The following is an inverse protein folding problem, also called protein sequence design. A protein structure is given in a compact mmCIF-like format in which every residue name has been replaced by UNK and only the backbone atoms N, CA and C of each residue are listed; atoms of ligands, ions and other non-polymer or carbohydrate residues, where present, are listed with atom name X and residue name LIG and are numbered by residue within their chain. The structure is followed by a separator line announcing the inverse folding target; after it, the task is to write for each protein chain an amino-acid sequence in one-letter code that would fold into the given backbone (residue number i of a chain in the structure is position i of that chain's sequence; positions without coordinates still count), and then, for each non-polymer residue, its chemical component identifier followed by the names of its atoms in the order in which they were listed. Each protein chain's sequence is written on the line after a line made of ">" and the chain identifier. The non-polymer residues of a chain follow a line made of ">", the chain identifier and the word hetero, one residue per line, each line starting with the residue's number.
data_IF_614508635837
#
_entry.id   IF_614508635837
#
_cell.length_a   1.000
_cell.length_b   1.000
_cell.length_c   1.000
_cell.angle_alpha   90.00
_cell.angle_beta   90.00
_cell.angle_gamma   90.00
#
_symmetry.space_group_name_H-M   'P 1'
#
loop_
_entity.id
_entity.type
_entity.pdbx_description
1 polymer ?
#
# COMPACT_ATOMS: atom_id res chain seq x y z
N UNK A 1 -53.57 2.58 44.28
CA UNK A 1 -52.60 1.86 44.41
C UNK A 1 -51.56 1.08 44.04
N UNK A 2 -52.23 0.96 42.56
CA UNK A 2 -51.35 0.47 41.30
C UNK A 2 -50.04 1.31 40.86
N UNK A 3 -50.32 2.77 41.19
CA UNK A 3 -49.59 3.61 40.17
C UNK A 3 -48.25 4.18 41.00
N UNK A 4 -48.18 3.80 42.47
CA UNK A 4 -47.20 4.06 43.40
C UNK A 4 -46.29 3.17 43.47
N UNK A 5 -46.41 1.77 43.26
CA UNK A 5 -46.10 0.97 43.05
C UNK A 5 -44.27 0.70 42.07
N UNK A 6 -44.96 0.73 40.94
CA UNK A 6 -44.05 1.44 39.50
C UNK A 6 -43.39 2.53 40.32
N UNK A 7 -43.36 3.42 40.26
CA UNK A 7 -42.77 4.70 40.65
C UNK A 7 -41.54 4.65 41.81
N UNK A 8 -41.77 3.74 42.74
CA UNK A 8 -40.91 3.17 43.97
C UNK A 8 -39.65 2.13 43.07
N UNK A 9 -40.11 1.12 41.90
CA UNK A 9 -39.34 0.17 41.87
C UNK A 9 -38.10 0.98 40.24
N UNK A 10 -38.98 2.06 40.22
CA UNK A 10 -38.53 2.35 38.99
C UNK A 10 -37.05 3.72 39.63
N UNK A 11 -36.72 4.16 40.71
CA UNK A 11 -36.26 4.61 41.64
C UNK A 11 -35.35 3.92 42.35
N UNK A 12 -35.53 2.53 42.30
CA UNK A 12 -34.73 1.39 42.98
C UNK A 12 -33.92 0.94 42.00
N UNK A 13 -33.90 0.72 40.89
CA UNK A 13 -33.28 0.33 39.79
C UNK A 13 -32.23 1.24 39.18
N UNK A 14 -32.49 2.58 39.04
CA UNK A 14 -31.99 3.67 39.02
C UNK A 14 -30.84 4.31 40.08
N UNK A 15 -31.13 4.13 41.23
CA UNK A 15 -30.15 3.84 42.11
C UNK A 15 -29.01 2.90 42.47
N UNK A 16 -29.93 2.00 42.24
CA UNK A 16 -29.02 0.33 41.92
C UNK A 16 -27.93 0.49 40.72
N UNK A 17 -28.06 0.88 39.56
CA UNK A 17 -27.98 0.88 38.44
C UNK A 17 -26.34 2.20 39.01
N UNK A 18 -26.88 3.11 39.59
CA UNK A 18 -25.72 4.19 39.54
C UNK A 18 -24.59 4.09 40.93
N UNK A 19 -25.16 2.85 41.53
CA UNK A 19 -24.60 2.46 42.64
C UNK A 19 -22.98 1.41 41.93
N UNK A 20 -23.57 0.58 41.16
CA UNK A 20 -22.69 -0.45 40.18
C UNK A 20 -22.21 0.01 39.00
N UNK A 21 -22.31 1.31 38.78
CA UNK A 21 -21.47 1.97 37.90
C UNK A 21 -20.71 3.28 38.32
N UNK A 22 -20.79 3.51 39.43
CA UNK A 22 -19.69 4.39 40.00
C UNK A 22 -18.34 3.99 40.44
N UNK A 23 -18.16 3.06 40.83
CA UNK A 23 -16.45 2.58 41.27
C UNK A 23 -16.04 1.80 39.66
N UNK A 24 -16.71 1.27 38.82
CA UNK A 24 -16.38 0.91 37.54
C UNK A 24 -16.00 2.50 36.89
N UNK A 25 -16.29 3.60 36.78
CA UNK A 25 -16.04 4.43 36.21
C UNK A 25 -15.06 4.89 36.43
N UNK A 26 -15.07 5.33 37.74
CA UNK A 26 -13.64 5.53 38.36
C UNK A 26 -12.40 4.58 38.59
N UNK A 27 -12.41 3.35 38.54
CA UNK A 27 -11.62 2.46 38.05
C UNK A 27 -11.02 2.58 36.87
N UNK A 28 -11.63 2.77 35.67
CA UNK A 28 -11.50 2.94 34.48
C UNK A 28 -10.68 4.06 33.93
N UNK A 29 -11.54 5.17 34.40
CA UNK A 29 -10.87 6.96 34.51
C UNK A 29 -9.03 7.11 35.03
N UNK A 30 -9.19 6.12 36.23
CA UNK A 30 -7.87 5.89 37.10
C UNK A 30 -6.45 5.28 35.88
N UNK A 31 -7.33 4.26 35.29
CA UNK A 31 -6.49 3.24 34.38
C UNK A 31 -5.82 4.07 33.02
N UNK A 32 -6.71 4.56 32.27
CA UNK A 32 -6.76 5.62 31.00
C UNK A 32 -6.25 7.01 31.71
N UNK A 33 -6.00 7.73 32.47
CA UNK A 33 -4.69 8.44 33.00
C UNK A 33 -3.54 8.24 33.14
N UNK A 34 -3.46 6.79 33.56
CA UNK A 34 -2.30 6.60 33.82
C UNK A 34 -1.48 5.85 32.60
N UNK A 35 -2.46 5.67 32.05
CA UNK A 35 -1.67 4.88 30.80
C UNK A 35 -1.52 5.42 29.51
N UNK A 36 -2.15 6.39 29.62
CA UNK A 36 -2.12 7.72 28.45
C UNK A 36 -0.73 8.69 29.06
N UNK A 37 -0.64 8.64 30.31
CA UNK A 37 0.83 9.35 31.41
C UNK A 37 2.04 8.34 31.00
N UNK A 38 2.23 6.94 30.93
CA UNK A 38 3.07 6.54 30.68
C UNK A 38 3.50 5.97 29.64
N UNK A 39 2.33 5.99 28.69
CA UNK A 39 2.40 5.22 27.24
C UNK A 39 2.51 6.85 26.37
N UNK A 40 3.54 6.61 25.33
CA UNK A 40 3.96 7.56 24.17
C UNK A 40 3.37 6.32 22.58
N UNK A 41 2.16 6.47 22.39
CA UNK A 41 1.57 6.05 21.03
C UNK A 41 1.62 6.07 19.60
N UNK A 42 2.57 7.45 19.62
CA UNK A 42 3.12 8.23 18.28
C UNK A 42 3.15 7.12 17.35
N UNK A 43 4.78 6.56 17.37
CA UNK A 43 5.04 5.71 16.73
C UNK A 43 5.04 4.27 16.92
N UNK A 44 4.25 3.73 17.87
CA UNK A 44 4.27 2.68 18.26
C UNK A 44 2.86 1.99 18.24
N UNK A 45 2.06 3.25 18.04
CA UNK A 45 0.41 2.64 17.74
C UNK A 45 -0.26 3.27 16.96
N UNK A 46 -0.11 4.57 16.96
CA UNK A 46 -0.95 5.30 15.74
C UNK A 46 -0.19 5.70 14.29
N UNK A 47 1.13 5.46 14.45
CA UNK A 47 1.66 5.36 13.26
C UNK A 47 2.72 4.73 13.82
N UNK A 48 2.69 3.35 13.42
CA UNK A 48 3.91 2.52 13.83
C UNK A 48 4.49 2.61 12.61
N UNK A 49 5.80 2.83 12.91
CA UNK A 49 7.12 3.17 12.17
C UNK A 49 6.84 1.68 10.95
N UNK A 50 7.06 1.63 10.24
CA UNK A 50 7.47 0.56 9.64
C UNK A 50 8.41 -0.41 10.41
N UNK A 51 8.72 -0.67 11.55
CA UNK A 51 9.21 -1.06 12.04
C UNK A 51 8.87 -2.63 12.07
N UNK A 52 9.58 -3.38 11.48
CA UNK A 52 9.73 -4.56 11.33
C UNK A 52 8.78 -5.47 11.45
N UNK A 53 7.58 -5.19 11.00
CA UNK A 53 6.65 -6.93 11.27
C UNK A 53 7.85 -7.67 11.96
N UNK A 54 8.68 -8.16 11.67
CA UNK A 54 9.79 -8.97 12.63
C UNK A 54 9.68 -9.37 13.68
N UNK A 55 9.58 -7.82 14.30
CA UNK A 55 9.38 -7.58 16.12
C UNK A 55 7.71 -8.32 16.23
N UNK A 56 7.11 -7.82 15.65
CA UNK A 56 5.37 -8.54 15.91
C UNK A 56 5.55 -9.96 15.86
N UNK A 57 6.27 -10.60 14.67
CA UNK A 57 6.23 -12.13 15.08
C UNK A 57 7.61 -12.92 15.78
N UNK A 58 8.35 -12.08 16.13
CA UNK A 58 9.18 -12.34 17.02
C UNK A 58 8.51 -12.42 17.96
N UNK A 59 7.72 -12.33 18.98
CA UNK A 59 6.86 -12.15 19.83
C UNK A 59 6.47 -13.72 19.77
N UNK A 60 5.90 -13.94 18.49
CA UNK A 60 4.99 -15.46 18.67
C UNK A 60 5.99 -16.74 18.94
N UNK A 61 4.98 -17.24 19.94
CA UNK A 61 5.93 -18.38 19.90
C UNK A 61 6.03 -19.34 19.07
N UNK A 62 7.30 -20.55 19.52
CA UNK A 62 7.43 -21.76 18.05
C UNK A 62 6.45 -22.56 18.04
N UNK A 63 5.45 -22.14 19.06
CA UNK A 63 4.23 -23.30 18.94
C UNK A 63 3.27 -22.86 17.70
N UNK A 64 3.32 -21.64 18.22
CA UNK A 64 2.41 -20.50 17.42
C UNK A 64 2.48 -20.59 15.99
N UNK A 65 4.07 -20.18 15.65
CA UNK A 65 4.94 -20.31 14.10
C UNK A 65 4.65 -22.26 13.39
N UNK A 66 4.76 -23.32 14.30
CA UNK A 66 4.20 -24.17 14.06
C UNK A 66 2.82 -24.34 13.70
N UNK A 67 1.89 -24.44 14.59
CA UNK A 67 0.54 -24.60 14.38
C UNK A 67 0.42 -23.43 12.72
N UNK A 68 0.54 -22.24 12.74
CA UNK A 68 0.30 -21.71 11.40
C UNK A 68 0.40 -22.27 10.03
N UNK A 69 1.97 -23.37 9.98
CA UNK A 69 2.38 -23.76 8.80
C UNK A 69 1.71 -25.16 9.36
N UNK A 70 1.54 -26.22 10.30
CA UNK A 70 0.42 -26.82 9.96
C UNK A 70 -1.03 -26.64 9.37
N UNK A 71 -1.55 -25.39 9.56
CA UNK A 71 -2.51 -25.12 8.87
C UNK A 71 -2.55 -25.09 7.38
N UNK A 72 -1.16 -25.74 6.76
CA UNK A 72 -1.08 -25.34 5.24
C UNK A 72 -0.52 -24.00 4.80
N UNK A 73 -0.65 -23.21 5.71
CA UNK A 73 -0.08 -21.68 5.16
C UNK A 73 1.38 -22.04 5.10
N UNK A 74 1.97 -21.26 4.37
CA UNK A 74 3.55 -21.55 4.13
C UNK A 74 4.73 -20.29 5.06
N UNK A 75 5.58 -20.28 5.33
CA UNK A 75 6.38 -19.57 6.34
C UNK A 75 6.15 -18.44 5.80
N UNK A 76 5.59 -17.45 6.89
CA UNK A 76 5.20 -15.80 6.26
C UNK A 76 6.21 -15.25 5.25
N UNK A 77 5.93 -14.84 4.27
CA UNK A 77 7.22 -14.06 3.67
C UNK A 77 6.80 -12.89 4.16
N UNK A 78 8.00 -11.58 3.32
CA UNK A 78 7.94 -10.32 4.15
C UNK A 78 6.58 -9.57 3.47
N UNK A 79 6.01 -10.30 2.61
CA UNK A 79 4.82 -9.01 1.97
C UNK A 79 3.97 -9.28 3.13
N UNK A 80 3.60 -10.62 3.81
CA UNK A 80 2.42 -10.74 5.01
C UNK A 80 2.84 -9.94 5.75
N UNK A 81 4.36 -9.58 6.31
CA UNK A 81 4.39 -9.06 7.92
C UNK A 81 4.81 -7.49 7.21
N UNK A 82 4.76 -6.70 6.18
CA UNK A 82 4.65 -5.35 6.00
C UNK A 82 3.59 -5.14 6.60
N UNK A 83 3.09 -3.90 7.18
CA UNK A 83 2.33 -3.05 7.45
C UNK A 83 2.15 -2.84 6.07
N UNK A 84 0.70 -2.74 5.62
CA UNK A 84 0.42 -1.81 4.39
C UNK A 84 0.09 -0.63 4.48
N UNK A 85 0.58 0.10 3.67
CA UNK A 85 -0.60 1.89 3.66
C UNK A 85 -1.74 2.04 3.56
N UNK A 86 -2.23 2.88 4.80
CA UNK A 86 -3.88 2.46 4.91
C UNK A 86 -4.42 2.40 3.70
N UNK A 87 -5.80 1.63 3.53
CA UNK A 87 -7.00 1.78 2.72
C UNK A 87 -7.62 2.65 2.59
N UNK A 88 -7.93 3.52 1.96
CA UNK A 88 -8.98 4.90 2.08
C UNK A 88 -9.88 5.43 0.60
N UNK A 89 -10.71 5.51 0.82
CA UNK A 89 -12.03 6.59 -0.04
C UNK A 89 -12.18 7.97 0.14
N UNK A 90 -12.52 8.22 -0.79
CA UNK A 90 -13.23 9.62 -0.45
C UNK A 90 -14.79 9.91 -1.57
N UNK A 91 -15.70 10.47 -0.93
CA UNK A 91 -16.73 10.57 -1.59
C UNK A 91 -17.58 8.99 -1.79
N UNK A 92 -18.79 9.61 -1.92
CA UNK A 92 -19.75 8.40 -1.80
C UNK A 92 -19.98 7.34 -2.88
N UNK A 93 -18.96 7.59 -3.97
CA UNK A 93 -18.55 7.05 -5.25
C UNK A 93 -17.32 6.03 -4.80
N UNK A 94 -17.00 6.44 -3.59
CA UNK A 94 -15.88 5.25 -3.08
C UNK A 94 -14.87 5.59 -4.07
N UNK A 95 -14.12 7.03 -4.36
CA UNK A 95 -12.41 7.43 -5.28
C UNK A 95 -11.66 6.78 -4.06
N UNK A 96 -10.44 6.25 -4.92
CA UNK A 96 -9.59 5.39 -3.87
C UNK A 96 -8.73 7.45 -3.35
N UNK A 97 -8.65 6.95 -1.92
CA UNK A 97 -8.13 7.99 -1.43
C UNK A 97 -6.46 7.51 -0.73
N UNK A 98 -5.55 7.99 -0.83
CA UNK A 98 -4.08 7.59 -0.33
C UNK A 98 -3.95 8.63 1.03
N UNK A 99 -3.50 8.10 2.29
CA UNK A 99 -2.80 8.71 3.31
C UNK A 99 -1.46 8.11 3.12
N UNK A 100 -0.26 8.85 3.68
CA UNK A 100 0.71 8.35 4.12
C UNK A 100 1.36 9.50 4.89
N UNK A 101 1.63 8.98 6.36
CA UNK A 101 1.96 9.87 7.99
C UNK A 101 3.18 10.13 7.84
N UNK A 102 3.61 10.95 7.90
CA UNK A 102 5.14 11.60 7.61
C UNK A 102 5.70 11.29 9.03
N UNK A 103 5.00 11.75 10.08
CA UNK A 103 5.27 11.85 11.48
C UNK A 103 4.08 12.27 12.25
N UNK A 104 4.01 11.59 13.33
CA UNK A 104 2.99 11.50 14.46
C UNK A 104 3.57 11.80 15.86
N UNK A 105 3.57 12.74 16.86
CA UNK A 105 4.24 13.06 18.00
C UNK A 105 3.32 13.81 18.85
N UNK A 106 3.72 12.74 20.36
CA UNK A 106 2.88 13.15 21.74
C UNK A 106 3.46 14.98 21.63
N UNK A 107 2.09 15.55 22.11
CA UNK A 107 2.01 17.13 22.64
C UNK A 107 1.79 16.91 23.90
N UNK A 108 0.67 16.14 24.49
CA UNK A 108 0.11 15.89 25.91
C UNK A 108 -0.10 14.24 25.97
N UNK A 109 -0.64 14.30 27.28
CA UNK A 109 -1.16 12.40 27.71
C UNK A 109 -2.43 11.94 26.61
N UNK A 110 -3.02 13.48 26.20
CA UNK A 110 -4.49 13.11 25.19
C UNK A 110 -4.05 13.48 23.99
N UNK A 111 -3.10 14.87 23.69
CA UNK A 111 -3.18 15.36 22.49
C UNK A 111 -2.09 15.08 21.63
N UNK A 112 -2.27 14.22 20.71
CA UNK A 112 -1.09 14.58 19.40
C UNK A 112 -1.09 15.42 18.09
N UNK A 113 0.27 15.77 17.61
CA UNK A 113 0.21 15.84 16.41
C UNK A 113 0.66 15.29 15.59
N UNK A 114 0.40 15.64 14.35
CA UNK A 114 0.93 14.77 12.95
C UNK A 114 0.70 15.47 11.81
N UNK A 115 1.69 15.30 10.55
CA UNK A 115 1.73 15.56 9.37
C UNK A 115 1.56 14.36 8.76
N UNK A 116 0.79 14.51 7.50
CA UNK A 116 0.76 13.17 6.48
C UNK A 116 0.94 14.32 4.84
N UNK A 117 0.62 13.38 4.16
CA UNK A 117 0.64 13.62 2.60
C UNK A 117 -0.71 12.91 2.32
N UNK A 118 -1.83 13.25 1.18
CA UNK A 118 -2.98 12.56 0.78
C UNK A 118 -2.83 12.37 -0.58
N UNK A 119 -3.50 11.83 -1.56
CA UNK A 119 -3.66 11.68 -2.57
C UNK A 119 -4.82 11.27 -3.10
N UNK A 120 -5.52 11.87 -4.09
CA UNK A 120 -6.93 11.19 -4.16
C UNK A 120 -6.81 11.69 -6.49
N UNK A 121 -7.27 11.01 -7.10
CA UNK A 121 -6.38 11.08 -8.56
C UNK A 121 -5.04 11.66 -8.24
N UNK A 122 -4.83 12.93 -9.02
CA UNK A 122 -3.91 13.47 -9.45
C UNK A 122 -3.47 14.70 -8.66
N UNK A 123 -4.48 14.74 -7.34
CA UNK A 123 -4.06 15.91 -6.26
C UNK A 123 -3.73 15.33 -5.00
N UNK A 124 -2.65 16.01 -4.91
CA UNK A 124 -1.45 15.71 -3.65
C UNK A 124 -1.74 17.27 -2.88
N UNK A 125 -2.30 16.50 -1.51
CA UNK A 125 -2.26 17.51 -0.04
C UNK A 125 -1.56 17.28 0.22
N UNK A 126 -0.53 17.70 1.20
CA UNK A 126 0.15 18.16 2.54
C UNK A 126 -0.81 18.48 3.72
N UNK A 127 -0.87 17.81 4.42
CA UNK A 127 -2.16 17.65 5.72
C UNK A 127 -1.37 17.91 7.01
N UNK A 128 -1.67 18.61 7.58
CA UNK A 128 -1.44 18.68 9.21
C UNK A 128 -2.48 18.90 9.91
N UNK A 129 -2.38 18.53 11.55
CA UNK A 129 -3.38 18.68 12.70
C UNK A 129 -3.15 17.62 13.71
N UNK A 130 -4.06 17.43 14.20
CA UNK A 130 -4.17 16.72 15.74
C UNK A 130 -5.25 15.76 15.92
N UNK A 131 -4.95 14.52 16.48
CA UNK A 131 -5.40 13.79 16.73
C UNK A 131 -5.68 14.02 18.81
N UNK A 132 -7.17 13.50 19.09
CA UNK A 132 -7.57 13.87 20.24
C UNK A 132 -8.22 12.22 21.14
N UNK A 133 -6.91 11.87 22.23
CA UNK A 133 -7.66 10.74 22.67
C UNK A 133 -8.66 11.11 23.63
N UNK A 134 -10.05 10.22 23.47
CA UNK A 134 -11.31 10.32 24.15
C UNK A 134 -11.69 9.52 25.14
N UNK A 135 -10.73 8.19 25.12
CA UNK A 135 -10.68 6.97 25.76
C UNK A 135 -9.52 5.87 25.57
N UNK A 136 -9.44 5.03 26.19
CA UNK A 136 -8.75 3.96 26.59
C UNK A 136 -9.83 2.99 27.06
N UNK A 137 -9.74 1.87 26.15
CA UNK A 137 -10.94 0.36 26.79
C UNK A 137 -9.68 -0.88 27.00
N UNK A 138 -9.35 -1.00 28.09
CA UNK A 138 -8.59 -2.40 27.86
C UNK A 138 -9.59 -3.63 27.72
N UNK A 139 -9.55 -4.74 27.45
CA UNK A 139 -10.17 -6.16 27.13
C UNK A 139 -9.38 -6.63 28.72
N UNK A 140 -10.71 -7.87 28.76
CA UNK A 140 -10.73 -8.60 30.44
C UNK A 140 -9.80 -9.77 29.41
N UNK A 141 -9.78 -10.29 28.34
CA UNK A 141 -8.82 -11.56 28.07
C UNK A 141 -8.19 -10.99 26.38
N UNK A 142 -7.19 -11.05 25.82
CA UNK A 142 -6.78 -10.76 24.96
C UNK A 142 -6.69 -12.17 23.89
N UNK A 143 -8.07 -11.84 23.09
CA UNK A 143 -8.32 -13.03 22.04
C UNK A 143 -7.14 -14.32 22.01
N UNK A 144 -5.77 -13.69 22.24
CA UNK A 144 -4.46 -14.82 21.80
C UNK A 144 -4.31 -15.33 23.19
N UNK A 145 -4.42 -16.79 23.21
CA UNK A 145 -4.32 -17.28 24.60
C UNK A 145 -2.49 -16.98 25.04
N UNK A 146 -2.51 -17.44 26.53
CA UNK A 146 -1.20 -16.82 26.78
C UNK A 146 0.01 -17.46 26.29
N UNK A 147 0.01 -18.96 25.26
CA UNK A 147 0.85 -19.68 24.75
C UNK A 147 1.65 -19.32 23.81
N UNK A 148 0.40 -17.72 22.87
CA UNK A 148 0.62 -17.16 21.55
C UNK A 148 2.00 -16.12 22.13
N UNK A 149 1.63 -15.42 22.30
CA UNK A 149 2.43 -13.89 23.28
C UNK A 149 3.33 -14.01 24.50
N UNK A 150 4.50 -14.52 24.74
CA UNK A 150 4.64 -14.49 26.28
C UNK A 150 4.99 -13.01 26.45
N UNK A 151 4.64 -12.48 27.97
CA UNK A 151 4.63 -11.49 28.54
C UNK A 151 3.87 -10.52 28.36
N UNK A 152 2.75 -11.17 27.82
CA UNK A 152 1.63 -9.84 27.02
C UNK A 152 0.90 -9.56 28.19
N UNK A 153 0.67 -8.20 28.75
CA UNK A 153 0.13 -8.18 30.10
C UNK A 153 -1.52 -7.01 29.81
N UNK A 154 -1.33 -6.79 28.80
CA UNK A 154 -2.89 -5.95 28.44
C UNK A 154 -2.97 -5.94 27.03
N UNK A 155 -4.37 -5.78 26.14
CA UNK A 155 -4.64 -5.59 25.33
C UNK A 155 -6.32 -5.04 25.17
N UNK A 156 -6.16 -3.80 24.06
CA UNK A 156 -7.82 -2.85 23.71
C UNK A 156 -7.09 -1.71 22.70
N UNK A 157 -8.53 -1.38 23.05
CA UNK A 157 -8.51 0.07 21.91
C UNK A 157 -9.02 1.47 22.59
N UNK A 158 -7.68 2.24 21.81
CA UNK A 158 -7.82 3.77 22.14
C UNK A 158 -8.54 4.43 21.14
N UNK A 159 -9.58 4.90 21.55
CA UNK A 159 -10.67 5.71 20.90
C UNK A 159 -10.12 7.60 20.96
N UNK A 160 -10.12 8.04 19.63
CA UNK A 160 -10.28 9.39 19.39
C UNK A 160 -10.75 10.11 18.46
N UNK A 161 -10.79 11.47 18.23
CA UNK A 161 -10.50 11.92 17.00
C UNK A 161 -9.56 12.78 16.91
N UNK A 162 -9.70 13.53 15.58
CA UNK A 162 -8.91 14.28 14.78
C UNK A 162 -9.75 15.20 14.25
N UNK A 163 -8.80 16.14 14.18
CA UNK A 163 -9.28 18.00 13.45
C UNK A 163 -7.94 17.98 12.67
N UNK A 164 -7.47 18.33 11.33
CA UNK A 164 -6.65 18.05 9.98
C UNK A 164 -7.29 19.36 9.11
N UNK A 165 -6.26 19.76 8.84
CA UNK A 165 -5.82 20.55 7.85
C UNK A 165 -4.91 20.37 6.34
N UNK A 166 -5.95 20.23 5.23
CA UNK A 166 -5.05 20.04 3.83
C UNK A 166 -4.45 21.00 2.67
N UNK A 167 -3.74 20.94 2.56
CA UNK A 167 -3.11 22.26 1.87
C UNK A 167 -2.22 21.89 0.35
N UNK A 168 -2.28 22.74 -0.75
CA UNK A 168 -1.30 22.51 -1.87
C UNK A 168 -0.38 23.65 -1.70
N UNK A 169 0.41 23.28 -1.93
CA UNK A 169 1.86 24.33 -0.93
C UNK A 169 1.74 24.88 -0.03
N UNK A 170 1.14 26.60 0.00
CA UNK A 170 0.85 26.60 1.53
C UNK A 170 -0.99 27.29 1.28
N UNK A 171 -1.63 26.82 0.24
CA UNK A 171 -2.94 27.34 0.30
C UNK A 171 -3.58 25.99 1.02
N UNK A 172 -4.63 26.31 2.36
CA UNK A 172 -5.64 25.17 2.37
C UNK A 172 -6.57 24.95 1.31
N UNK A 173 -6.73 23.82 1.15
CA UNK A 173 -7.90 23.22 0.72
C UNK A 173 -8.68 22.62 0.97
N UNK A 174 -8.73 22.32 2.00
CA UNK A 174 -9.83 21.41 2.59
C UNK A 174 -9.72 21.31 4.02
N UNK A 175 -10.69 20.77 5.11
CA UNK A 175 -10.71 20.38 6.32
C UNK A 175 -11.19 18.81 6.14
N UNK A 176 -10.30 18.18 7.55
CA UNK A 176 -10.57 16.43 7.83
C UNK A 176 -10.70 16.60 9.23
N UNK A 177 -11.97 16.10 9.56
CA UNK A 177 -12.67 15.61 11.09
C UNK A 177 -13.28 14.31 11.40
N UNK A 178 -13.36 13.54 12.24
CA UNK A 178 -14.27 12.56 12.52
C UNK A 178 -13.30 11.74 13.72
N UNK A 179 -13.90 10.47 13.77
CA UNK A 179 -13.18 9.42 14.57
C UNK A 179 -12.09 8.73 14.26
N UNK A 180 -11.60 8.10 15.03
CA UNK A 180 -10.75 7.34 15.12
C UNK A 180 -10.61 5.89 16.05
N UNK A 181 -9.88 4.67 15.77
CA UNK A 181 -9.31 3.69 16.63
C UNK A 181 -8.19 3.28 15.88
N UNK A 182 -7.85 3.00 17.69
CA UNK A 182 -6.30 1.90 17.08
C UNK A 182 -6.17 1.42 18.34
N UNK A 183 -5.60 -0.24 17.75
CA UNK A 183 -5.76 -1.24 18.76
C UNK A 183 -4.12 -1.36 19.06
N UNK A 184 -4.65 -1.38 19.90
CA UNK A 184 -2.88 -1.80 20.77
C UNK A 184 -2.56 -3.12 21.83
N UNK A 185 -1.44 -3.45 22.19
CA UNK A 185 -0.77 -4.73 23.36
C UNK A 185 0.11 -4.11 23.97
N UNK A 186 0.24 -4.43 25.05
CA UNK A 186 1.26 -4.34 25.83
C UNK A 186 2.07 -5.44 26.16
N UNK A 187 2.94 -5.75 25.63
CA UNK A 187 4.59 -6.36 25.63
C UNK A 187 5.40 -5.70 26.74
N UNK A 188 5.96 -6.43 27.22
CA UNK A 188 7.32 -6.24 27.96
C UNK A 188 7.21 -4.82 28.49
N UNK A 189 6.17 -4.11 28.85
CA UNK A 189 6.25 -2.97 29.27
C UNK A 189 6.30 -1.84 28.46
N UNK A 190 5.72 -1.78 27.85
CA UNK A 190 5.44 -0.81 26.00
C UNK A 190 4.82 -1.33 25.69
N UNK A 191 3.94 -0.31 24.83
CA UNK A 191 2.82 -0.53 24.11
C UNK A 191 3.18 -0.57 22.93
N UNK A 192 2.38 -1.22 21.47
CA UNK A 192 2.65 -1.63 20.50
C UNK A 192 1.48 -1.89 19.83
N UNK A 193 1.55 -1.08 18.49
CA UNK A 193 -0.12 -2.02 17.43
C UNK A 193 0.14 -3.10 17.92
N UNK A 194 -1.58 -3.35 17.68
CA UNK A 194 -2.02 -4.67 17.88
C UNK A 194 -2.31 -5.63 16.40
N UNK A 195 -1.08 -6.21 15.83
CA UNK A 195 -0.96 -7.44 14.86
C UNK A 195 -1.00 -8.66 15.34
N UNK A 196 -1.47 -9.04 16.45
CA UNK A 196 -2.01 -10.21 17.18
C UNK A 196 -3.15 -11.33 15.64
N UNK A 197 -4.20 -10.75 15.16
CA UNK A 197 -4.78 -11.33 14.14
C UNK A 197 -4.73 -10.75 12.87
N UNK A 198 -3.59 -10.47 12.27
CA UNK A 198 -3.61 -9.52 11.29
C UNK A 198 -3.72 -10.53 9.93
N UNK A 199 -3.92 -11.77 10.18
CA UNK A 199 -3.96 -13.14 9.27
C UNK A 199 -5.45 -13.65 9.89
N UNK A 200 -6.19 -13.05 10.70
CA UNK A 200 -7.39 -13.71 10.56
C UNK A 200 -8.26 -12.24 9.90
N UNK A 201 -9.73 -13.56 9.46
CA UNK A 201 -10.57 -12.97 8.27
C UNK A 201 -10.95 -11.60 8.85
N UNK A 202 -11.52 -10.34 8.58
CA UNK A 202 -11.96 -9.47 8.97
C UNK A 202 -10.96 -8.55 9.50
N UNK A 203 -9.47 -9.25 10.09
CA UNK A 203 -8.74 -7.73 10.56
C UNK A 203 -8.64 -6.50 10.12
N UNK A 204 -9.18 -5.51 10.79
CA UNK A 204 -8.71 -4.31 11.29
C UNK A 204 -7.94 -3.60 11.92
N UNK A 205 -6.96 -2.70 11.52
CA UNK A 205 -6.80 -1.45 12.96
C UNK A 205 -6.48 -0.37 12.24
N UNK A 206 -6.14 0.86 13.18
CA UNK A 206 -6.31 1.97 12.94
C UNK A 206 -7.47 2.96 12.09
N UNK A 207 -8.52 1.91 12.33
CA UNK A 207 -9.61 2.90 11.59
C UNK A 207 -10.25 4.42 11.71
N UNK A 208 -10.31 4.82 10.77
CA UNK A 208 -10.10 6.43 10.58
C UNK A 208 -11.76 6.69 9.73
N UNK A 209 -12.54 7.18 10.59
CA UNK A 209 -14.15 7.75 9.46
C UNK A 209 -14.36 8.82 9.97
N UNK A 210 -14.85 9.85 9.12
CA UNK A 210 -14.84 10.65 8.92
C UNK A 210 -15.12 11.83 7.55
N UNK A 211 -15.18 13.36 7.61
CA UNK A 211 -15.34 14.10 6.15
C UNK A 211 -14.25 14.43 6.14
N UNK A 212 -14.35 15.17 4.58
CA UNK A 212 -13.58 16.31 3.76
C UNK A 212 -14.86 17.25 3.83
N UNK A 213 -14.00 18.73 4.04
CA UNK A 213 -14.53 19.22 3.80
C UNK A 213 -13.90 20.73 2.92
N UNK A 214 -14.42 20.42 1.91
CA UNK A 214 -13.72 21.47 0.70
C UNK A 214 -13.89 23.20 1.29
N UNK A 215 -12.69 23.86 1.25
CA UNK A 215 -13.00 25.24 1.50
C UNK A 215 -13.30 26.29 0.27
N UNK A 216 -13.48 25.55 -0.64
CA UNK A 216 -13.62 26.64 -2.30
C UNK A 216 -15.08 26.20 -2.10
N UNK A 217 -15.31 24.85 -2.52
CA UNK A 217 -16.87 24.99 -2.83
C UNK A 217 -18.17 24.95 -1.82
N UNK A 218 -17.28 24.39 -0.65
CA UNK A 218 -18.12 24.06 1.24
C UNK A 218 -18.97 22.79 1.28
N UNK A 219 -18.47 21.77 -0.07
CA UNK A 219 -18.53 20.68 -0.27
C UNK A 219 -18.11 19.46 0.74
N UNK A 220 -19.04 18.66 1.48
CA UNK A 220 -18.67 17.99 2.26
C UNK A 220 -18.54 16.57 1.77
N UNK A 221 -17.81 15.46 1.97
CA UNK A 221 -17.74 14.35 1.20
C UNK A 221 -17.37 13.34 2.43
N UNK A 222 -17.78 12.05 2.47
CA UNK A 222 -17.17 10.76 3.05
C UNK A 222 -15.46 10.93 3.19
N UNK A 223 -14.62 10.68 4.13
CA UNK A 223 -13.60 10.34 4.10
C UNK A 223 -12.96 9.25 5.08
N UNK A 224 -12.92 8.07 5.03
CA UNK A 224 -12.43 6.85 5.75
C UNK A 224 -11.45 6.57 5.32
N UNK A 225 -10.63 5.83 6.04
CA UNK A 225 -9.50 5.49 5.57
C UNK A 225 -8.81 4.43 7.34
N UNK A 226 -8.33 3.06 6.87
CA UNK A 226 -7.73 2.38 7.73
C UNK A 226 -6.82 1.28 7.28
N UNK A 227 -6.09 0.57 8.28
CA UNK A 227 -5.41 -0.03 8.24
C UNK A 227 -6.13 -2.16 7.98
N UNK A 228 -5.99 -2.56 6.36
CA UNK A 228 -6.26 -4.05 6.27
C UNK A 228 -7.83 -3.22 5.87
N UNK A 229 -8.58 -3.00 6.78
CA UNK A 229 -10.29 -2.52 5.88
C UNK A 229 -10.60 -1.13 5.96
N UNK A 230 -11.50 -1.01 5.42
CA UNK A 230 -11.93 0.89 5.29
C UNK A 230 -13.29 0.78 6.05
N UNK A 231 -13.37 1.50 7.17
CA UNK A 231 -14.44 1.57 7.99
C UNK A 231 -15.52 2.35 6.86
N UNK A 232 -17.40 1.84 7.31
CA UNK A 232 -17.99 2.15 6.72
C UNK A 232 -18.22 1.45 4.61
N UNK A 233 -17.33 0.65 4.89
CA UNK A 233 -16.72 0.66 3.26
C UNK A 233 -18.26 -0.28 2.31
N UNK A 234 -18.63 -0.33 3.21
CA UNK A 234 -20.47 -0.81 2.04
C UNK A 234 -20.01 -1.74 1.25
N UNK A 235 -20.44 -0.91 0.00
CA UNK A 235 -20.70 -2.38 -1.32
C UNK A 235 -19.01 -1.97 -1.93
N UNK A 236 -18.25 -1.60 -1.30
CA UNK A 236 -16.54 -1.21 -1.79
C UNK A 236 -15.97 -2.16 -1.36
N UNK A 237 -16.32 -2.78 -0.17
CA UNK A 237 -15.98 -4.50 0.16
C UNK A 237 -16.54 -5.30 0.29
N UNK A 238 -16.11 -6.33 -0.78
CA UNK A 238 -17.24 -7.81 -0.99
C UNK A 238 -16.50 -8.57 -0.57
N UNK A 239 -15.51 -8.49 -0.17
CA UNK A 239 -14.48 -10.03 0.84
C UNK A 239 -14.97 -10.14 1.81
N UNK A 240 -15.34 -11.47 2.63
CA UNK A 240 -15.04 -12.07 3.93
C UNK A 240 -14.11 -12.08 4.58
N UNK A 241 -13.06 -12.08 3.98
CA UNK A 241 -12.07 -11.98 4.55
C UNK A 241 -11.02 -11.18 4.35
N UNK A 242 -10.62 -10.77 3.77
CA UNK A 242 -10.04 -9.95 3.38
C UNK A 242 -10.50 -8.50 2.67
N UNK A 243 -10.03 -7.63 2.42
CA UNK A 243 -10.70 -6.23 2.09
C UNK A 243 -10.70 -6.81 0.11
N UNK A 244 -11.88 -7.22 -0.46
CA UNK A 244 -11.70 -6.77 -2.11
C UNK A 244 -12.75 -5.99 -2.28
N UNK A 245 -12.31 -4.97 -3.25
CA UNK A 245 -13.30 -4.16 -3.71
C UNK A 245 -13.46 -4.48 -4.96
N UNK A 246 -14.80 -4.39 -5.61
CA UNK A 246 -15.49 -4.91 -7.11
C UNK A 246 -15.13 -4.08 -7.71
N UNK A 247 -15.14 -5.28 -9.50
CA UNK A 247 -14.30 -4.37 -10.85
C UNK A 247 -15.01 -3.26 -11.24
N UNK A 248 -16.39 -3.04 -10.44
CA UNK A 248 -16.85 -1.78 -10.62
C UNK A 248 -16.37 -0.15 -10.29
N UNK A 249 -14.74 -0.65 -9.32
CA UNK A 249 -14.61 -0.02 -8.84
C UNK A 249 -12.92 0.45 -9.54
N UNK A 250 -12.66 0.15 -10.29
CA UNK A 250 -11.48 0.29 -11.23
C UNK A 250 -11.12 1.66 -11.52
N UNK A 251 -12.14 2.29 -12.28
CA UNK A 251 -12.05 3.54 -12.75
C UNK A 251 -11.73 4.67 -11.64
N UNK A 252 -12.05 3.82 -10.24
CA UNK A 252 -12.02 4.82 -9.06
C UNK A 252 -10.64 4.86 -8.75
N UNK A 253 -9.62 3.58 -9.69
CA UNK A 253 -8.22 3.87 -8.50
C UNK A 253 -7.98 2.95 -7.44
N UNK A 254 -8.62 1.60 -7.85
CA UNK A 254 -9.05 0.73 -7.50
C UNK A 254 -8.12 -0.40 -8.24
N UNK A 255 -7.60 -0.11 -9.33
CA UNK A 255 -7.36 -1.01 -10.41
C UNK A 255 -5.73 -1.88 -9.58
N UNK A 256 -5.06 -1.10 -9.66
CA UNK A 256 -3.63 -1.62 -9.21
C UNK A 256 -3.99 -2.61 -7.92
N UNK A 257 -4.71 -2.21 -6.81
CA UNK A 257 -4.92 -2.98 -5.97
C UNK A 257 -5.60 -4.15 -5.91
N UNK A 258 -6.70 -4.08 -7.12
CA UNK A 258 -7.02 -5.75 -7.63
C UNK A 258 -6.66 -6.45 -8.47
N UNK A 259 -5.36 -5.52 -9.45
CA UNK A 259 -4.90 -6.24 -10.18
C UNK A 259 -3.66 -7.46 -9.60
N UNK A 260 -3.33 -6.68 -8.41
CA UNK A 260 -2.31 -7.47 -7.42
C UNK A 260 -2.91 -8.60 -6.78
N UNK A 261 -4.09 -7.99 -6.36
CA UNK A 261 -5.12 -9.17 -5.29
C UNK A 261 -5.28 -10.53 -6.52
N UNK A 262 -6.03 -10.28 -7.40
CA UNK A 262 -6.01 -11.18 -8.36
C UNK A 262 -4.53 -12.31 -8.96
N UNK A 263 -3.25 -11.46 -8.89
CA UNK A 263 -2.02 -12.08 -9.08
C UNK A 263 -1.17 -12.40 -8.19
N UNK A 264 -0.93 -11.87 -6.64
CA UNK A 264 -0.65 -12.17 -5.30
C UNK A 264 -0.17 -13.45 -5.57
N UNK A 265 -0.52 -14.55 -6.00
CA UNK A 265 -0.18 -16.02 -5.95
C UNK A 265 0.55 -16.57 -6.23
N UNK A 266 1.62 -17.22 -5.31
CA UNK A 266 3.20 -17.65 -5.68
C UNK A 266 2.61 -18.70 -7.08
N UNK A 267 3.10 -18.92 -8.09
CA UNK A 267 2.98 -19.60 -9.06
C UNK A 267 2.10 -18.87 -10.41
N UNK A 268 1.47 -17.72 -10.26
CA UNK A 268 1.31 -17.15 -11.46
C UNK A 268 2.39 -16.08 -12.31
N UNK A 269 2.64 -16.24 -13.09
CA UNK A 269 4.03 -15.83 -13.88
C UNK A 269 3.95 -14.18 -13.75
N UNK A 270 2.28 -13.51 -13.57
CA UNK A 270 2.56 -12.19 -13.63
C UNK A 270 2.48 -11.24 -11.96
N UNK A 271 2.90 -12.69 -10.93
CA UNK A 271 2.95 -11.95 -9.58
C UNK A 271 3.94 -10.90 -9.56
N UNK A 272 5.42 -11.24 -9.79
CA UNK A 272 6.31 -9.89 -10.12
C UNK A 272 6.10 -8.52 -10.85
N UNK A 273 5.19 -8.58 -11.59
CA UNK A 273 4.81 -7.50 -12.10
C UNK A 273 3.84 -6.44 -11.49
N UNK A 274 3.05 -7.17 -11.02
CA UNK A 274 1.73 -7.20 -10.33
C UNK A 274 2.27 -6.34 -9.15
N UNK A 275 2.99 -7.34 -8.21
CA UNK A 275 4.02 -6.50 -7.26
C UNK A 275 4.53 -5.48 -7.26
N UNK A 276 5.21 -5.64 -8.07
CA UNK A 276 5.94 -3.88 -8.66
C UNK A 276 4.73 -2.85 -8.71
N UNK A 277 3.72 -2.89 -9.57
CA UNK A 277 3.27 -1.88 -10.19
C UNK A 277 2.04 -1.77 -8.80
N UNK A 278 1.83 -2.44 -8.15
CA UNK A 278 1.34 -2.14 -6.50
C UNK A 278 2.22 -1.30 -5.25
N UNK A 279 3.30 -2.16 -5.31
CA UNK A 279 4.72 -1.18 -4.40
C UNK A 279 4.75 0.33 -4.79
N UNK A 280 5.00 0.72 -5.94
CA UNK A 280 5.03 1.60 -6.93
C UNK A 280 3.62 2.75 -6.45
N UNK A 281 2.22 2.28 -6.60
CA UNK A 281 1.06 2.92 -6.29
C UNK A 281 0.99 3.40 -4.81
N UNK A 282 1.07 1.98 -4.16
CA UNK A 282 1.51 3.10 -2.45
C UNK A 282 2.03 3.78 -2.01
N UNK A 283 3.38 3.16 -2.64
CA UNK A 283 4.42 3.83 -2.51
C UNK A 283 4.70 5.88 -2.58
N UNK A 284 3.65 5.89 -3.45
CA UNK A 284 3.28 6.95 -4.68
C UNK A 284 4.18 8.70 -4.07
N UNK A 285 4.31 8.63 -2.42
CA UNK A 285 4.41 9.23 -1.60
C UNK A 285 6.40 9.49 -1.59
N UNK A 286 6.90 8.20 -1.68
CA UNK A 286 8.44 8.15 -1.94
C UNK A 286 9.03 8.45 -3.60
N UNK A 287 8.14 8.92 -3.94
CA UNK A 287 8.38 9.24 -5.38
C UNK A 287 7.91 10.78 -6.09
N UNK A 288 7.60 11.57 -4.67
CA UNK A 288 7.00 12.76 -4.87
C UNK A 288 8.22 13.99 -4.66
N UNK A 289 8.22 14.46 -5.77
CA UNK A 289 9.76 15.76 -5.81
C UNK A 289 9.34 16.44 -4.68
N UNK A 290 10.93 15.94 -4.39
CA UNK A 290 11.00 17.50 -3.15
C UNK A 290 11.42 18.41 -3.65
N UNK A 291 11.65 19.50 -2.95
CA UNK A 291 11.90 21.02 -3.77
C UNK A 291 13.26 21.46 -3.70
N UNK A 292 14.14 20.67 -4.44
CA UNK A 292 15.55 20.59 -3.52
C UNK A 292 16.57 21.42 -4.75
N UNK A 293 16.47 22.03 -5.49
CA UNK A 293 17.07 22.75 -5.68
C UNK A 293 18.17 22.33 -6.73
N UNK A 294 18.56 20.65 -6.27
CA UNK A 294 19.43 20.12 -7.07
C UNK A 294 19.03 20.08 -8.93
N UNK A 295 19.84 19.88 -9.77
CA UNK A 295 19.30 19.78 -11.33
C UNK A 295 19.13 17.93 -10.86
N UNK A 296 18.56 16.87 -11.74
CA UNK A 296 18.21 15.81 -11.31
C UNK A 296 19.22 15.25 -12.55
N UNK A 297 19.68 14.21 -12.83
CA UNK A 297 20.42 13.56 -13.32
C UNK A 297 19.84 12.50 -14.27
N UNK A 298 20.08 11.75 -15.08
CA UNK A 298 19.63 10.38 -15.57
C UNK A 298 20.41 9.51 -14.80
N UNK A 299 21.87 9.42 -14.70
CA UNK A 299 22.58 8.27 -14.36
C UNK A 299 22.38 7.71 -13.11
N UNK A 300 22.19 6.77 -12.90
CA UNK A 300 21.42 5.80 -11.71
C UNK A 300 21.32 4.63 -11.79
N UNK A 301 20.15 3.95 -10.64
CA UNK A 301 20.37 2.48 -10.67
C UNK A 301 18.29 2.84 -10.51
N UNK A 302 17.75 2.53 -11.74
CA UNK A 302 16.24 2.24 -11.38
C UNK A 302 15.64 1.20 -11.59
N UNK A 303 14.42 0.59 -10.68
CA UNK A 303 13.48 -0.51 -11.17
C UNK A 303 12.64 0.30 -12.20
N UNK A 304 12.02 -0.55 -12.92
CA UNK A 304 10.98 -0.62 -13.59
C UNK A 304 10.04 -1.29 -14.03
N UNK A 305 8.53 -1.13 -14.45
CA UNK A 305 7.58 -2.19 -15.09
C UNK A 305 6.82 -1.54 -16.30
N UNK A 306 6.80 -2.50 -17.18
CA UNK A 306 5.75 -2.16 -18.86
C UNK A 306 5.20 -3.08 -19.10
N UNK A 307 4.29 -2.52 -19.58
CA UNK A 307 3.33 -3.53 -20.12
C UNK A 307 3.00 -2.74 -21.67
N UNK A 308 3.02 -4.03 -22.65
CA UNK A 308 2.39 -3.42 -24.10
C UNK A 308 2.26 -4.98 -24.72
N UNK A 309 1.45 -4.62 -26.18
CA UNK A 309 0.95 -5.82 -26.80
C UNK A 309 1.71 -5.98 -28.24
N UNK A 310 1.92 -7.08 -29.01
CA UNK A 310 1.55 -7.12 -30.48
C UNK A 310 1.37 -8.02 -31.05
N UNK A 311 1.49 -8.54 -32.37
CA UNK A 311 1.01 -9.53 -33.38
C UNK A 311 2.00 -10.07 -33.74
N UNK A 312 2.46 -11.43 -33.36
CA UNK A 312 3.19 -12.44 -34.24
C UNK A 312 2.82 -13.71 -34.76
N UNK A 313 3.06 -13.88 -36.07
CA UNK A 313 3.10 -15.18 -36.47
C UNK A 313 1.08 -15.85 -36.15
N UNK A 314 0.22 -14.76 -36.17
CA UNK A 314 -1.10 -15.00 -35.91
C UNK A 314 -1.14 -15.50 -34.82
N UNK A 315 -0.46 -15.05 -33.80
CA UNK A 315 -0.95 -14.75 -32.31
C UNK A 315 -0.90 -13.51 -31.56
N UNK A 316 -1.42 -13.28 -30.84
CA UNK A 316 -1.59 -11.62 -29.83
C UNK A 316 -1.06 -12.18 -28.70
N UNK A 317 0.12 -11.25 -28.93
CA UNK A 317 1.26 -11.39 -27.56
C UNK A 317 0.80 -9.89 -26.70
N UNK A 318 0.59 -10.60 -25.20
CA UNK A 318 0.35 -9.28 -24.57
C UNK A 318 1.94 -9.34 -23.44
N UNK A 319 2.35 -8.71 -23.19
CA UNK A 319 3.81 -8.60 -22.60
C UNK A 319 4.06 -7.49 -21.37
N UNK A 320 4.73 -8.42 -20.37
CA UNK A 320 4.63 -7.53 -19.09
C UNK A 320 6.04 -7.82 -18.61
N UNK A 321 6.93 -6.38 -18.52
CA UNK A 321 8.19 -6.72 -18.08
C UNK A 321 8.04 -5.68 -16.46
N UNK A 322 9.32 -6.24 -15.90
CA UNK A 322 10.18 -6.29 -14.83
C UNK A 322 11.39 -5.95 -14.71
N UNK A 323 12.35 -5.14 -14.85
CA UNK A 323 13.48 -4.71 -14.79
C UNK A 323 14.10 -3.69 -14.05
N UNK A 324 15.36 -3.80 -13.94
CA UNK A 324 16.27 -2.94 -13.76
C UNK A 324 16.94 -1.70 -14.41
N UNK A 325 17.46 -0.77 -14.97
CA UNK A 325 17.95 0.04 -15.39
C UNK A 325 19.16 0.97 -14.88
N UNK A 326 20.69 0.85 -15.04
CA UNK A 326 21.51 1.32 -14.73
C UNK A 326 22.19 2.35 -15.82
N UNK A 327 21.66 3.38 -15.39
CA UNK A 327 22.52 4.78 -16.17
C UNK A 327 23.95 5.13 -15.94
N UNK A 328 24.58 4.75 -16.63
CA UNK A 328 26.20 5.17 -16.10
C UNK A 328 26.66 6.90 -16.67
N UNK A 329 27.52 7.70 -15.96
CA UNK A 329 28.42 8.62 -16.44
C UNK A 329 28.53 8.35 -18.09
N UNK A 330 29.06 7.79 -18.41
CA UNK A 330 29.96 7.63 -19.87
C UNK A 330 29.26 7.49 -20.94
N UNK A 331 28.08 7.31 -20.82
CA UNK A 331 26.80 7.01 -22.10
C UNK A 331 26.10 6.02 -22.05
N UNK A 332 26.93 4.54 -21.37
CA UNK A 332 26.11 3.34 -21.30
C UNK A 332 25.22 3.02 -20.23
N UNK A 333 24.50 1.90 -20.54
CA UNK A 333 23.67 1.15 -19.95
C UNK A 333 23.22 0.48 -19.57
N UNK A 334 22.80 -0.57 -18.57
CA UNK A 334 22.73 -2.05 -18.78
C UNK A 334 21.16 -2.23 -18.16
N UNK A 335 20.75 -2.94 -19.21
CA UNK A 335 18.41 -3.07 -19.23
C UNK A 335 19.03 -5.05 -18.35
N UNK A 336 18.22 -5.35 -17.14
CA UNK A 336 17.96 -6.56 -16.78
C UNK A 336 16.48 -6.60 -16.31
N UNK A 337 16.03 -7.71 -17.58
CA UNK A 337 14.55 -7.80 -17.17
C UNK A 337 14.01 -9.40 -17.45
N UNK A 338 13.10 -9.76 -16.57
CA UNK A 338 12.35 -10.72 -16.69
C UNK A 338 10.74 -10.34 -17.41
N UNK A 339 10.51 -10.80 -18.69
CA UNK A 339 9.81 -10.58 -19.62
C UNK A 339 8.87 -12.16 -19.56
N UNK A 340 7.10 -11.44 -19.52
CA UNK A 340 6.35 -12.33 -19.34
C UNK A 340 5.24 -12.16 -20.69
N UNK A 341 5.46 -13.21 -21.84
CA UNK A 341 4.31 -13.18 -22.75
C UNK A 341 3.27 -14.01 -23.03
N UNK A 342 1.88 -13.54 -22.44
CA UNK A 342 0.88 -14.22 -22.71
C UNK A 342 0.64 -14.46 -24.23
N UNK A 343 0.88 -15.17 -24.82
CA UNK A 343 0.47 -15.53 -26.35
C UNK A 343 -1.10 -16.41 -26.47
N UNK A 344 -1.79 -15.28 -27.00
CA UNK A 344 -3.63 -15.64 -27.27
C UNK A 344 -3.49 -16.40 -29.20
N UNK A 345 -3.30 -17.73 -29.06
CA UNK A 345 -3.68 -18.67 -30.55
C UNK A 345 -4.84 -17.95 -31.28
N UNK A 346 -4.61 -18.56 -32.25
CA UNK A 346 -5.54 -17.87 -33.55
C UNK A 346 -7.11 -18.97 -32.82
N UNK A 347 -6.78 -19.61 -32.05
CA UNK A 347 -8.13 -20.69 -31.68
C UNK A 347 -8.31 -20.86 -30.37
N UNK A 348 -8.09 -19.38 -30.39
CA UNK A 348 -8.45 -18.86 -28.41
C UNK A 348 -7.26 -19.49 -27.42
N UNK A 349 -6.70 -20.33 -27.33
CA UNK A 349 -5.64 -21.00 -26.49
C UNK A 349 -4.43 -20.08 -26.07
N UNK A 350 -4.60 -19.53 -24.83
CA UNK A 350 -3.41 -19.12 -23.79
C UNK A 350 -2.13 -19.14 -23.96
N UNK A 351 -1.28 -19.01 -24.32
CA UNK A 351 0.38 -19.69 -23.72
C UNK A 351 1.14 -18.85 -23.28
N UNK A 352 1.65 -18.92 -21.76
CA UNK A 352 2.85 -18.47 -21.08
C UNK A 352 4.39 -18.61 -21.72
N UNK A 353 4.98 -17.75 -21.54
CA UNK A 353 6.24 -17.95 -21.78
C UNK A 353 7.43 -16.97 -20.80
N UNK A 354 7.89 -17.41 -20.67
CA UNK A 354 8.83 -16.37 -19.41
C UNK A 354 9.81 -16.14 -20.22
N UNK A 355 10.70 -15.25 -20.00
CA UNK A 355 12.30 -14.40 -20.33
C UNK A 355 12.83 -14.18 -19.25
N UNK A 356 13.67 -14.51 -19.49
CA UNK A 356 15.06 -13.40 -18.92
C UNK A 356 15.79 -12.19 -20.04
N UNK A 357 15.79 -11.51 -19.79
CA UNK A 357 17.28 -10.97 -20.63
C UNK A 357 18.01 -9.88 -20.11
N UNK A 358 19.73 -9.77 -20.57
CA UNK A 358 20.64 -8.63 -20.38
C UNK A 358 20.77 -7.91 -21.91
N UNK A 359 20.65 -6.68 -21.62
CA UNK A 359 20.88 -5.57 -22.65
C UNK A 359 21.97 -4.71 -22.18
N UNK A 360 23.01 -4.33 -22.69
CA UNK A 360 23.95 -3.46 -22.55
C UNK A 360 23.38 -2.84 -23.84
N UNK A 361 22.97 -1.00 -23.37
CA UNK A 361 22.96 -0.04 -24.02
C UNK A 361 23.90 0.83 -23.90
N UNK A 362 23.64 2.02 -24.80
CA UNK A 362 24.10 3.20 -25.00
C UNK A 362 22.86 4.41 -24.67
N UNK A 363 22.95 5.05 -24.39
CA UNK A 363 22.47 6.07 -24.21
C UNK A 363 22.66 7.72 -24.55
N UNK A 364 21.98 8.70 -24.79
CA UNK A 364 22.27 9.95 -24.65
C UNK A 364 20.66 10.81 -24.62
N UNK A 365 21.51 12.43 -24.13
CA UNK A 365 20.18 13.02 -23.91
C UNK A 365 20.95 14.64 -24.85
N UNK A 366 19.82 14.70 -25.18
CA UNK A 366 19.65 16.03 -26.51
C UNK A 366 18.41 17.30 -26.37
N UNK A 367 18.60 17.73 -24.76
CA UNK A 367 17.39 18.59 -24.54
C UNK A 367 16.23 17.67 -24.08
N UNK A 368 15.11 17.62 -24.86
CA UNK A 368 13.81 16.60 -24.15
C UNK A 368 14.13 15.35 -25.16
N UNK A 369 14.91 15.46 -25.76
CA UNK A 369 15.08 14.09 -26.81
C UNK A 369 16.33 13.05 -26.19
N UNK A 370 15.38 11.84 -25.71
CA UNK A 370 16.62 11.11 -25.36
C UNK A 370 16.75 9.76 -26.35
N UNK A 371 17.69 9.44 -26.86
CA UNK A 371 18.08 8.53 -27.68
C UNK A 371 18.81 7.44 -26.68
N UNK A 372 18.09 6.12 -27.18
CA UNK A 372 18.30 4.85 -26.65
C UNK A 372 18.97 3.60 -27.59
N UNK A 373 20.03 2.98 -27.33
CA UNK A 373 20.12 1.35 -28.30
C UNK A 373 20.43 0.55 -27.60
N UNK A 374 20.53 -0.58 -27.81
CA UNK A 374 21.00 -1.87 -27.18
C UNK A 374 22.06 -2.10 -27.60
N UNK A 375 23.08 -3.14 -27.25
CA UNK A 375 24.56 -3.37 -27.86
C UNK A 375 24.22 -4.87 -28.27
N UNK A 376 24.45 -5.31 -29.18
CA UNK A 376 23.65 -6.48 -29.82
C UNK A 376 24.50 -8.03 -29.75
N UNK A 377 26.02 -7.42 -29.21
CA UNK A 377 27.01 -8.32 -29.14
C UNK A 377 27.02 -9.10 -27.85
N UNK A 378 26.54 -8.16 -26.28
CA UNK A 378 26.29 -8.60 -25.40
C UNK A 378 24.92 -8.96 -24.87
N UNK A 379 23.79 -8.75 -25.48
CA UNK A 379 22.36 -9.02 -25.77
C UNK A 379 22.55 -10.62 -25.09
N UNK A 380 21.42 -10.73 -24.27
CA UNK A 380 21.50 -12.29 -23.94
C UNK A 380 19.96 -12.01 -23.65
N UNK A 381 19.23 -13.33 -24.07
CA UNK A 381 17.95 -13.66 -23.50
C UNK A 381 17.83 -15.49 -23.91
N UNK A 382 17.14 -15.12 -22.70
CA UNK A 382 16.84 -17.32 -22.14
C UNK A 382 15.68 -17.00 -21.75
N UNK A 383 14.90 -18.06 -22.19
CA UNK A 383 13.46 -18.65 -22.13
C UNK A 383 14.24 -19.52 -20.65
N UNK A 384 12.91 -18.93 -19.78
CA UNK A 384 12.92 -19.77 -18.00
C UNK A 384 11.64 -21.00 -18.02
N UNK A 385 11.02 -20.47 -18.54
CA UNK A 385 9.74 -21.16 -18.58
C UNK A 385 8.68 -21.00 -19.39
N UNK A 386 8.16 -22.40 -19.62
CA UNK A 386 6.54 -21.98 -20.79
C UNK A 386 5.68 -23.02 -20.06
N UNK A 387 4.34 -23.10 -20.51
CA UNK A 387 3.30 -23.95 -20.75
C UNK A 387 3.37 -25.29 -21.14
N UNK A 388 4.17 -25.35 -22.45
CA UNK A 388 4.49 -25.96 -23.69
C UNK A 388 6.13 -26.05 -24.03
N UNK A 389 6.49 -27.40 -24.18
CA UNK A 389 7.99 -27.93 -25.02
C UNK A 389 8.71 -26.60 -25.42
N UNK A 390 9.77 -26.63 -24.58
CA UNK A 390 10.88 -25.18 -24.50
C UNK A 390 11.47 -24.77 -26.10
N UNK A 391 10.95 -25.66 -26.99
CA UNK A 391 11.53 -25.04 -28.85
C UNK A 391 10.41 -25.22 -29.87
N UNK A 392 9.40 -24.64 -29.42
CA UNK A 392 8.37 -24.07 -30.34
C UNK A 392 8.80 -23.00 -31.26
N UNK A 393 8.08 -23.00 -32.32
CA UNK A 393 8.20 -21.98 -33.44
C UNK A 393 8.17 -20.45 -33.26
N UNK A 394 7.14 -20.45 -31.89
CA UNK A 394 6.63 -18.65 -31.34
C UNK A 394 7.85 -18.63 -30.35
N UNK A 395 8.70 -19.23 -29.74
CA UNK A 395 9.89 -19.46 -29.07
C UNK A 395 10.85 -18.58 -29.72
N UNK A 396 11.18 -19.26 -30.85
CA UNK A 396 12.35 -18.86 -31.68
C UNK A 396 12.31 -17.28 -32.69
N UNK A 397 10.53 -16.91 -32.84
CA UNK A 397 10.20 -15.95 -33.57
C UNK A 397 10.05 -14.60 -32.61
N UNK A 398 10.01 -15.29 -31.05
CA UNK A 398 10.08 -13.97 -30.03
C UNK A 398 11.73 -13.43 -29.87
N UNK A 399 12.76 -14.23 -29.90
CA UNK A 399 13.66 -14.10 -29.68
C UNK A 399 14.23 -13.27 -30.73
N UNK A 400 13.84 -14.20 -32.44
CA UNK A 400 14.27 -13.43 -33.02
C UNK A 400 13.46 -11.70 -33.62
N UNK A 401 12.87 -11.55 -32.92
CA UNK A 401 12.12 -10.31 -33.58
C UNK A 401 13.06 -9.31 -32.47
N UNK A 402 13.05 -9.91 -31.13
CA UNK A 402 13.90 -9.13 -29.99
C UNK A 402 15.06 -8.89 -30.10
N UNK A 403 15.93 -9.52 -30.62
CA UNK A 403 17.41 -9.25 -31.14
C UNK A 403 17.67 -8.93 -32.43
N UNK A 404 16.59 -8.98 -33.17
CA UNK A 404 16.40 -8.51 -34.42
C UNK A 404 16.20 -6.47 -34.25
N UNK A 405 15.80 -6.31 -33.29
CA UNK A 405 15.51 -4.72 -32.93
C UNK A 405 16.62 -3.80 -32.03
N UNK A 406 17.26 -5.00 -31.32
CA UNK A 406 18.59 -4.70 -30.20
C UNK A 406 19.05 -3.31 -30.44
N UNK A 407 20.16 -3.31 -31.60
CA UNK A 407 21.36 -2.13 -32.00
C UNK A 407 20.13 -1.14 -33.31
N UNK A 408 18.95 -0.90 -32.99
CA UNK A 408 18.22 -0.24 -33.66
C UNK A 408 18.17 1.45 -32.59
N UNK A 409 18.78 2.28 -33.17
CA UNK A 409 18.70 3.67 -32.09
C UNK A 409 17.50 4.46 -32.05
N UNK A 410 16.53 3.89 -30.98
CA UNK A 410 15.04 4.81 -30.70
C UNK A 410 15.33 6.67 -30.18
N UNK A 411 14.58 7.36 -30.70
CA UNK A 411 14.27 8.17 -29.93
C UNK A 411 13.32 8.48 -29.19
N UNK A 412 13.40 8.68 -28.09
CA UNK A 412 12.10 8.85 -26.98
C UNK A 412 11.90 10.51 -26.46
N UNK A 413 11.05 11.06 -26.00
CA UNK A 413 10.40 12.26 -25.57
C UNK A 413 11.17 12.16 -23.98
N UNK A 414 11.70 13.06 -23.31
CA UNK A 414 11.45 12.60 -21.78
C UNK A 414 10.74 13.88 -21.49
N UNK A 415 9.98 12.82 -20.30
CA UNK A 415 8.68 13.29 -19.84
C UNK A 415 9.18 14.15 -19.15
N UNK A 416 9.67 13.33 -18.02
CA UNK A 416 10.10 13.84 -16.49
C UNK A 416 11.47 13.09 -16.43
N UNK A 417 11.91 14.66 -15.35
CA UNK A 417 13.42 13.65 -14.89
C UNK A 417 13.45 14.37 -13.43
N UNK A 418 13.48 13.44 -12.48
CA UNK A 418 13.21 14.42 -10.96
C UNK A 418 14.52 13.28 -10.40
N UNK A 419 14.86 13.86 -9.16
CA UNK A 419 15.84 13.01 -8.27
C UNK A 419 15.25 11.77 -8.37
N UNK A 420 14.13 10.98 -8.11
CA UNK A 420 13.32 9.48 -7.70
C UNK A 420 12.74 9.39 -8.79
N UNK A 421 12.49 9.78 -10.35
CA UNK A 421 11.81 9.27 -11.24
C UNK A 421 12.36 9.92 -12.34
N UNK A 422 12.67 8.89 -13.57
CA UNK A 422 12.72 9.46 -14.91
C UNK A 422 11.46 8.64 -15.67
N UNK A 423 10.70 9.25 -16.52
CA UNK A 423 9.85 8.96 -17.60
C UNK A 423 10.39 9.25 -18.95
N UNK A 424 9.94 8.74 -19.81
CA UNK A 424 9.93 9.07 -21.34
C UNK A 424 9.23 7.96 -21.89
N UNK A 425 8.36 8.94 -23.29
CA UNK A 425 7.91 8.25 -24.05
C UNK A 425 8.09 8.11 -25.29
N UNK A 426 7.06 7.24 -26.31
CA UNK A 426 7.47 6.86 -27.74
C UNK A 426 6.22 7.41 -28.27
N UNK A 427 6.15 8.38 -29.57
CA UNK A 427 4.74 8.42 -30.02
C UNK A 427 4.95 7.49 -31.32
N UNK A 428 4.03 6.64 -31.93
CA UNK A 428 4.03 6.29 -33.19
C UNK A 428 3.69 6.96 -33.85
N UNK A 429 3.53 6.12 -35.21
CA UNK A 429 3.09 7.49 -36.34
C UNK A 429 1.41 7.16 -36.60
N UNK A 430 0.90 6.68 -36.06
CA UNK A 430 -0.20 6.05 -36.01
C UNK A 430 -1.38 7.10 -34.23
N UNK A 431 -0.12 7.38 -33.46
CA UNK A 431 -0.37 8.86 -33.05
C UNK A 431 -0.78 8.05 -31.70
N UNK A 432 -0.38 6.64 -31.42
CA UNK A 432 -0.49 6.38 -30.25
C UNK A 432 0.87 6.32 -29.40
N UNK A 433 1.03 6.60 -28.36
CA UNK A 433 2.12 6.70 -27.17
C UNK A 433 2.62 6.01 -25.93
N UNK A 434 3.17 5.44 -25.65
CA UNK A 434 3.75 4.30 -25.15
C UNK A 434 4.82 5.18 -23.91
N UNK A 435 4.60 5.00 -22.66
CA UNK A 435 4.96 5.34 -21.75
C UNK A 435 5.95 4.44 -20.73
N UNK A 436 7.37 4.57 -20.82
CA UNK A 436 8.26 3.97 -19.36
C UNK A 436 8.43 4.86 -18.24
N UNK A 437 8.36 4.41 -17.20
CA UNK A 437 8.81 5.22 -15.77
C UNK A 437 9.46 4.24 -15.70
N UNK A 438 10.34 4.77 -14.82
CA UNK A 438 11.76 4.60 -14.08
C UNK A 438 11.85 5.22 -12.65
N UNK A 439 12.05 4.46 -11.71
CA UNK A 439 12.15 4.79 -10.35
C UNK A 439 13.18 4.58 -10.04
N UNK A 440 13.78 5.73 -9.04
CA UNK A 440 15.07 5.55 -8.80
C UNK A 440 15.38 4.56 -7.70
N UNK A 441 16.38 3.74 -7.25
CA UNK A 441 16.68 3.13 -6.16
C UNK A 441 17.84 3.77 -5.60
N UNK A 442 17.41 4.22 -4.08
CA UNK A 442 18.37 4.56 -3.41
C UNK A 442 19.45 3.53 -2.59
N UNK A 443 20.95 3.55 -3.25
CA UNK A 443 22.00 3.20 -2.28
C UNK A 443 22.22 3.06 -1.17
#
# INVERSE_FOLDING_TARGET
>A
MKTIFLRGLRIITVAITILLLGPMTGYAQSHEKSFLKRYDLSTTVINPDTAPTDEIYSWWTETAKKEWINYGNKPMDDRWLRRPEPLGFRGDNFQRFYIHFDTVYKVSPTVYQMKARSRCKDEICHIHGRILIDSVVTFDECDVGDDFIKNLTECGTVYAHYEMEASVGSIPVARLFGRSSYGYLVHNDSVYYDAMMIVADGYSNNQYAGKWVDLVTNDTLTCNWGDFRIPESQSLDGGCGLFIPGEEYYDLGWKPYLDWDNHAYVGDPLCKYYDFVYSIDEDWWKYEAEPNGKTPKVEGHYDYAHAFNYDLKGAHLDVYETGTMDFHPDGTALDSARQVYIATLQNGKKVTYVFNYVSPSKWRLDGEDFYFAGVKENFRMELVEADKEKEDELTQEIIKVVSGSIDYEYKFHLDTLTEKKLQWSFTYRDGHRDTWEFYRIKE
#
